data_IF_115147073517
#
_entry.id   IF_115147073517
#
_cell.length_a   1.000
_cell.length_b   1.000
_cell.length_c   1.000
_cell.angle_alpha   90.00
_cell.angle_beta   90.00
_cell.angle_gamma   90.00
#
_symmetry.space_group_name_H-M   'P 1'
#
loop_
_entity.id
_entity.type
_entity.pdbx_description
1 polymer ?
#
# COMPACT_ATOMS: atom_id res chain seq x y z
N UNK A 1 50.36 36.80 -32.91
CA UNK A 1 49.85 35.42 -34.59
C UNK A 1 48.71 34.36 -34.15
N UNK A 2 47.90 34.22 -32.71
CA UNK A 2 46.82 33.48 -32.55
C UNK A 2 45.97 33.66 -32.70
N UNK A 3 45.42 34.90 -33.13
CA UNK A 3 43.53 35.50 -32.71
C UNK A 3 43.24 34.97 -34.02
N UNK A 4 43.91 34.52 -35.97
CA UNK A 4 43.35 34.00 -36.51
C UNK A 4 42.49 32.60 -36.70
N UNK A 5 43.18 31.42 -35.17
CA UNK A 5 42.57 30.61 -35.09
C UNK A 5 41.12 30.28 -34.64
N UNK A 6 40.96 31.54 -33.38
CA UNK A 6 39.56 31.42 -32.72
C UNK A 6 39.03 32.61 -33.26
N UNK A 7 39.33 33.20 -34.34
CA UNK A 7 38.32 33.88 -34.34
C UNK A 7 37.16 33.87 -35.72
N UNK A 8 37.73 32.46 -36.45
CA UNK A 8 36.93 32.21 -37.62
C UNK A 8 35.60 31.21 -37.21
N UNK A 9 34.98 31.43 -36.61
CA UNK A 9 33.83 30.89 -36.41
C UNK A 9 32.63 30.65 -37.45
N UNK A 10 33.23 29.89 -38.87
CA UNK A 10 32.31 29.83 -39.70
C UNK A 10 31.55 28.84 -39.77
N UNK A 11 30.66 29.25 -38.63
CA UNK A 11 29.12 28.34 -38.59
C UNK A 11 28.15 28.38 -39.39
N UNK A 12 28.18 29.81 -40.37
CA UNK A 12 26.97 29.11 -41.55
C UNK A 12 27.75 28.29 -42.47
N UNK A 13 29.11 28.50 -42.79
CA UNK A 13 29.39 27.32 -43.93
C UNK A 13 29.36 25.82 -42.97
N UNK A 14 29.38 25.40 -41.87
CA UNK A 14 29.76 24.01 -40.90
C UNK A 14 28.38 23.83 -41.48
N UNK A 15 27.48 24.75 -40.97
CA UNK A 15 25.68 24.50 -41.30
C UNK A 15 25.47 24.16 -42.26
N UNK A 16 25.71 24.91 -43.51
CA UNK A 16 25.54 24.38 -44.81
C UNK A 16 25.89 23.09 -45.24
N UNK A 17 27.42 22.94 -45.31
CA UNK A 17 27.90 21.66 -45.20
C UNK A 17 27.13 20.20 -44.58
N UNK A 18 26.83 20.31 -43.35
CA UNK A 18 26.23 19.19 -42.46
C UNK A 18 24.87 19.34 -43.29
N UNK A 19 24.43 20.09 -43.50
CA UNK A 19 22.97 20.03 -44.38
C UNK A 19 23.26 19.28 -45.71
N UNK A 20 24.18 19.61 -46.58
CA UNK A 20 24.80 19.65 -48.03
C UNK A 20 24.66 17.61 -47.15
N UNK A 21 25.87 17.20 -46.58
CA UNK A 21 26.12 15.99 -46.49
C UNK A 21 25.13 14.97 -45.96
N UNK A 22 24.15 15.86 -44.91
CA UNK A 22 22.91 15.42 -44.39
C UNK A 22 21.95 14.46 -45.69
N UNK A 23 21.61 15.49 -46.29
CA UNK A 23 21.18 15.16 -47.79
C UNK A 23 21.67 14.09 -48.51
N UNK A 24 22.60 13.99 -48.81
CA UNK A 24 23.72 13.02 -49.86
C UNK A 24 23.78 12.07 -48.82
N UNK A 25 23.72 11.41 -47.86
CA UNK A 25 23.70 10.31 -46.87
C UNK A 25 22.56 9.81 -46.16
N UNK A 26 21.29 10.46 -46.78
CA UNK A 26 19.69 10.31 -46.28
C UNK A 26 19.79 8.64 -45.66
N UNK A 27 19.90 7.69 -46.15
CA UNK A 27 19.48 6.11 -45.94
C UNK A 27 20.68 5.54 -44.85
N UNK A 28 21.85 6.37 -44.69
CA UNK A 28 22.89 5.58 -43.43
C UNK A 28 22.52 6.67 -42.42
N UNK A 29 21.85 7.97 -42.91
CA UNK A 29 21.80 8.80 -41.30
C UNK A 29 20.52 8.76 -41.24
N UNK A 30 19.50 7.53 -41.81
CA UNK A 30 18.04 7.10 -41.41
C UNK A 30 18.25 6.33 -40.67
N UNK A 31 19.35 5.29 -40.65
CA UNK A 31 19.56 4.15 -40.06
C UNK A 31 20.04 4.24 -38.67
N UNK A 32 21.18 5.16 -38.72
CA UNK A 32 21.58 5.92 -37.52
C UNK A 32 20.56 5.94 -36.47
N UNK A 33 19.51 6.84 -37.05
CA UNK A 33 18.98 8.33 -36.17
C UNK A 33 17.62 6.52 -35.45
N UNK A 34 17.18 6.23 -36.76
CA UNK A 34 16.56 4.53 -36.27
C UNK A 34 17.35 3.62 -34.96
N UNK A 35 18.77 3.44 -35.05
CA UNK A 35 19.31 2.63 -34.37
C UNK A 35 19.66 3.34 -32.46
N UNK A 36 20.02 4.88 -32.61
CA UNK A 36 19.45 5.56 -31.36
C UNK A 36 18.54 5.52 -31.01
N UNK A 37 17.14 5.68 -31.60
CA UNK A 37 15.62 5.78 -31.27
C UNK A 37 15.12 4.53 -30.77
N UNK A 38 15.57 2.90 -31.30
CA UNK A 38 15.64 1.66 -30.54
C UNK A 38 16.18 1.37 -29.58
N UNK A 39 17.58 2.03 -29.65
CA UNK A 39 18.62 1.74 -28.42
C UNK A 39 17.68 2.18 -26.90
N UNK A 40 16.83 4.04 -27.44
CA UNK A 40 16.76 4.81 -26.46
C UNK A 40 15.55 3.84 -26.20
N UNK A 41 14.39 3.32 -26.68
CA UNK A 41 13.36 2.82 -26.32
C UNK A 41 13.90 1.46 -25.76
N UNK A 42 14.53 0.46 -26.38
CA UNK A 42 14.46 -0.51 -25.62
C UNK A 42 14.81 -0.52 -24.30
N UNK A 43 16.43 0.66 -23.88
CA UNK A 43 16.52 0.90 -22.63
C UNK A 43 15.60 1.96 -21.70
N UNK A 44 14.39 2.19 -22.16
CA UNK A 44 13.60 3.19 -21.52
C UNK A 44 12.36 1.49 -20.96
N UNK A 45 12.02 0.94 -21.62
CA UNK A 45 11.65 -0.40 -21.95
C UNK A 45 11.69 -1.22 -21.08
N UNK A 46 12.62 -1.54 -20.67
CA UNK A 46 13.37 -2.61 -19.85
C UNK A 46 13.39 -1.76 -18.62
N UNK A 47 14.22 -0.26 -18.24
CA UNK A 47 14.15 -0.05 -16.96
C UNK A 47 12.56 0.10 -16.62
N UNK A 48 11.68 0.41 -16.93
CA UNK A 48 10.37 0.53 -16.82
C UNK A 48 9.62 -0.53 -16.50
N UNK A 49 9.52 -1.59 -17.16
CA UNK A 49 9.42 -3.07 -16.81
C UNK A 49 9.80 -3.43 -15.75
N UNK A 50 11.06 -3.36 -15.46
CA UNK A 50 11.50 -3.61 -13.72
C UNK A 50 11.63 -2.63 -12.91
N UNK A 51 11.26 -1.54 -12.71
CA UNK A 51 10.49 -0.37 -11.79
C UNK A 51 9.25 -1.45 -11.80
N UNK A 52 8.56 -1.33 -12.82
CA UNK A 52 6.91 -1.82 -12.26
C UNK A 52 6.94 -3.33 -11.83
N UNK A 53 7.88 -4.18 -11.84
CA UNK A 53 8.07 -5.51 -11.60
C UNK A 53 8.53 -5.35 -10.13
N UNK A 54 9.83 -5.14 -9.39
CA UNK A 54 9.77 -4.05 -8.44
C UNK A 54 8.59 -4.07 -7.53
N UNK A 55 8.01 -3.10 -7.95
CA UNK A 55 6.61 -2.48 -7.00
C UNK A 55 5.61 -3.49 -6.85
N UNK A 56 5.62 -4.54 -8.20
CA UNK A 56 4.41 -5.25 -8.19
C UNK A 56 4.38 -6.10 -7.17
N UNK A 57 5.86 -6.95 -7.16
CA UNK A 57 6.45 -7.75 -5.97
C UNK A 57 6.76 -6.67 -4.42
N UNK A 58 6.98 -5.69 -4.59
CA UNK A 58 6.35 -5.30 -3.52
C UNK A 58 4.83 -5.34 -2.35
N UNK A 59 4.00 -4.86 -3.28
CA UNK A 59 2.99 -4.67 -2.92
C UNK A 59 2.57 -5.60 -2.95
N UNK A 60 2.51 -7.13 -3.54
CA UNK A 60 2.37 -8.83 -3.23
C UNK A 60 2.48 -8.79 -1.91
N UNK A 61 4.09 -8.89 -1.75
CA UNK A 61 4.44 -9.15 -0.52
C UNK A 61 4.13 -8.50 1.02
N UNK A 62 3.92 -7.08 0.63
CA UNK A 62 2.99 -6.20 1.67
C UNK A 62 1.87 -6.99 1.82
N UNK A 63 0.79 -7.26 0.89
CA UNK A 63 -0.58 -7.69 0.75
C UNK A 63 -0.35 -9.05 1.51
N UNK A 64 0.27 -10.14 0.76
CA UNK A 64 0.49 -11.51 1.54
C UNK A 64 1.27 -11.50 3.22
N UNK A 65 1.34 -9.98 3.56
CA UNK A 65 2.27 -10.19 5.39
C UNK A 65 1.09 -9.65 5.77
N UNK A 66 0.01 -8.80 5.38
CA UNK A 66 -0.98 -8.55 5.96
C UNK A 66 -0.73 -6.71 6.22
N UNK A 67 0.57 -6.58 6.00
CA UNK A 67 0.76 -4.90 6.48
C UNK A 67 1.92 -4.48 5.54
N UNK A 68 1.65 -3.16 5.75
CA UNK A 68 2.30 -2.20 4.65
C UNK A 68 3.71 -2.03 5.87
N UNK A 69 3.64 -2.15 6.87
CA UNK A 69 5.35 -2.30 8.12
C UNK A 69 6.05 -3.03 8.06
N UNK A 70 7.45 -1.98 8.31
CA UNK A 70 8.50 -2.88 8.18
C UNK A 70 9.17 -3.65 9.09
N UNK A 71 8.30 -3.43 10.18
CA UNK A 71 8.27 -4.11 11.64
C UNK A 71 7.21 -4.60 12.47
N UNK A 72 6.95 -5.24 13.36
CA UNK A 72 6.15 -5.73 14.12
C UNK A 72 6.28 -6.35 15.76
N UNK A 73 6.43 -5.20 16.94
CA UNK A 73 7.14 -5.92 18.36
C UNK A 73 6.15 -6.14 19.17
N UNK A 74 5.66 -6.59 19.86
CA UNK A 74 4.56 -7.46 20.30
C UNK A 74 5.13 -7.51 21.84
N UNK A 75 4.19 -7.19 22.60
CA UNK A 75 4.10 -7.50 24.07
C UNK A 75 4.69 -6.00 24.63
N UNK A 76 4.86 -4.85 23.81
CA UNK A 76 5.10 -3.50 24.59
C UNK A 76 4.29 -2.91 25.24
N UNK A 77 4.82 -2.56 26.33
CA UNK A 77 4.28 -1.90 27.65
C UNK A 77 4.24 -0.21 26.50
N UNK A 78 3.18 0.74 27.33
CA UNK A 78 3.23 2.14 26.69
C UNK A 78 4.17 2.80 26.56
N UNK A 79 5.03 2.81 27.55
CA UNK A 79 6.34 3.57 27.74
C UNK A 79 7.08 3.12 26.64
N UNK A 80 7.39 1.63 26.61
CA UNK A 80 7.94 1.30 25.10
C UNK A 80 7.89 1.63 23.51
N UNK A 81 6.33 1.86 23.92
CA UNK A 81 5.42 2.15 22.16
C UNK A 81 6.18 3.66 22.29
N UNK A 82 6.02 4.68 23.30
CA UNK A 82 6.18 6.00 23.31
C UNK A 82 7.88 6.68 22.87
N UNK A 83 8.45 5.54 23.54
CA UNK A 83 9.81 5.49 23.14
C UNK A 83 10.20 4.94 21.58
N UNK A 84 9.82 4.01 21.23
CA UNK A 84 9.87 3.75 19.95
C UNK A 84 9.25 4.74 19.06
N UNK A 85 8.27 5.41 19.11
CA UNK A 85 7.53 6.27 18.18
C UNK A 85 7.97 7.02 17.80
N UNK A 86 8.76 7.84 19.21
CA UNK A 86 9.81 9.15 18.99
C UNK A 86 11.30 9.26 18.53
N UNK A 87 11.53 7.91 18.34
CA UNK A 87 12.41 7.18 17.94
C UNK A 87 13.07 7.73 15.83
N UNK A 88 14.22 8.65 16.13
CA UNK A 88 14.29 8.96 14.50
C UNK A 88 14.45 8.09 13.83
N UNK A 89 14.49 7.41 13.83
CA UNK A 89 14.62 5.68 12.69
C UNK A 89 13.01 5.32 12.66
N UNK A 90 12.13 5.53 13.44
CA UNK A 90 10.71 5.52 13.39
C UNK A 90 9.74 6.74 12.32
N UNK A 91 9.23 6.34 10.97
CA UNK A 91 8.86 7.34 10.69
C UNK A 91 6.98 7.35 10.91
N UNK A 92 6.42 6.12 11.11
CA UNK A 92 5.33 5.50 11.61
C UNK A 92 5.56 4.30 12.59
N UNK A 93 4.51 4.88 13.58
CA UNK A 93 3.97 3.49 14.70
C UNK A 93 2.33 3.18 15.01
N UNK A 94 2.07 2.73 14.58
CA UNK A 94 0.57 1.79 14.98
C UNK A 94 0.78 1.26 16.33
N UNK A 95 -0.48 1.05 16.58
CA UNK A 95 -0.43 0.19 17.85
C UNK A 95 -1.59 -0.60 17.66
N UNK A 96 -1.60 -2.03 18.08
CA UNK A 96 -3.41 -3.08 18.27
C UNK A 96 -3.25 -3.61 19.49
N UNK A 97 -3.95 -3.65 20.19
CA UNK A 97 -4.22 -4.31 21.05
C UNK A 97 -5.25 -5.42 21.38
N UNK A 98 -5.36 -6.53 21.50
CA UNK A 98 -6.23 -7.56 21.22
C UNK A 98 -7.29 -7.29 22.87
N UNK A 99 -8.17 -7.19 23.01
CA UNK A 99 -9.33 -7.27 24.18
C UNK A 99 -9.73 -8.66 24.78
N UNK A 100 -9.57 -9.31 23.63
CA UNK A 100 -10.32 -10.49 23.86
C UNK A 100 -10.50 -11.62 22.34
N UNK A 101 -11.49 -12.42 22.92
CA UNK A 101 -12.39 -13.35 21.92
C UNK A 101 -13.40 -13.49 22.56
N UNK A 102 -14.50 -12.76 21.45
CA UNK A 102 -15.57 -13.09 21.37
C UNK A 102 -16.44 -14.19 20.82
N UNK A 103 -17.48 -14.71 21.22
CA UNK A 103 -18.45 -15.95 20.46
C UNK A 103 -19.62 -15.66 20.26
N UNK A 104 -20.19 -15.77 19.44
CA UNK A 104 -21.86 -16.08 19.30
C UNK A 104 -22.55 -17.53 19.48
N UNK A 105 -24.02 -17.38 20.09
CA UNK A 105 -24.67 -18.08 20.74
C UNK A 105 -24.50 -19.55 19.46
N UNK A 106 -23.48 -19.76 18.37
CA UNK A 106 -23.50 -20.31 17.55
C UNK A 106 -22.05 -21.33 18.01
N UNK A 107 -21.24 -20.87 18.44
CA UNK A 107 -19.96 -20.95 18.50
C UNK A 107 -18.55 -20.58 17.97
N UNK A 108 -19.25 -19.47 17.04
CA UNK A 108 -17.86 -18.51 16.12
C UNK A 108 -17.07 -18.23 17.13
N UNK A 109 -16.01 -18.06 16.76
CA UNK A 109 -15.57 -17.03 17.87
C UNK A 109 -14.43 -15.99 16.92
N UNK A 110 -14.42 -14.91 17.20
CA UNK A 110 -13.87 -13.77 16.95
C UNK A 110 -12.91 -12.72 17.64
N UNK A 111 -11.97 -12.53 17.28
CA UNK A 111 -11.11 -12.07 17.95
C UNK A 111 -11.28 -10.04 17.92
N UNK A 112 -11.41 -9.79 19.00
CA UNK A 112 -11.69 -8.59 19.41
C UNK A 112 -10.25 -7.63 19.53
N UNK A 113 -10.11 -6.80 18.48
CA UNK A 113 -9.04 -5.71 19.05
C UNK A 113 -9.21 -4.17 18.68
N UNK A 114 -8.62 -3.93 20.02
CA UNK A 114 -8.44 -2.29 19.33
C UNK A 114 -7.15 -1.87 18.61
N UNK A 115 -7.04 -1.09 17.66
CA UNK A 115 -6.98 -0.34 16.48
C UNK A 115 -6.18 1.08 15.83
N UNK A 116 -5.49 1.64 16.21
CA UNK A 116 -5.64 3.01 15.90
C UNK A 116 -5.75 3.40 14.47
N UNK A 117 -5.58 5.20 14.34
CA UNK A 117 -5.66 4.89 12.61
C UNK A 117 -4.46 4.40 11.85
N UNK A 118 -3.33 4.60 12.53
CA UNK A 118 -2.56 4.37 12.00
C UNK A 118 -2.03 2.88 11.38
N UNK A 119 -2.51 1.83 12.86
CA UNK A 119 -2.50 0.74 12.61
C UNK A 119 -3.40 0.08 11.46
N UNK A 120 -4.53 0.95 11.38
CA UNK A 120 -6.18 0.65 10.35
C UNK A 120 -5.05 0.67 8.92
N UNK A 121 -4.33 1.63 8.76
CA UNK A 121 -3.61 2.25 7.31
C UNK A 121 -2.61 1.15 7.29
N UNK A 122 -1.60 0.86 7.97
CA UNK A 122 -0.57 -0.30 8.09
C UNK A 122 -1.14 -1.76 7.96
N UNK A 123 -2.37 -1.81 8.37
CA UNK A 123 -2.79 -3.41 7.97
C UNK A 123 -3.79 -3.43 7.18
N UNK A 124 -4.35 -2.24 6.31
CA UNK A 124 -4.93 -2.19 5.23
C UNK A 124 -6.42 -2.28 5.62
N UNK A 125 -7.05 -1.97 6.38
CA UNK A 125 -8.09 -1.53 7.39
C UNK A 125 -8.84 -0.74 7.87
N UNK A 126 -8.54 0.12 6.38
CA UNK A 126 -8.69 1.29 6.58
C UNK A 126 -10.80 1.33 6.04
N UNK A 127 -11.33 1.96 6.70
CA UNK A 127 -13.05 2.05 6.29
C UNK A 127 -12.96 2.36 4.33
N UNK A 128 -13.94 0.79 4.30
CA UNK A 128 -14.45 1.10 2.79
C UNK A 128 -16.01 1.78 2.79
N UNK A 129 -16.46 1.56 3.74
CA UNK A 129 -17.73 1.50 3.67
C UNK A 129 -17.94 2.19 5.53
N UNK A 130 -18.84 3.02 5.22
CA UNK A 130 -19.27 3.60 6.80
C UNK A 130 -17.49 4.76 7.57
N UNK A 131 -17.77 4.51 8.66
CA UNK A 131 -16.70 4.72 9.37
C UNK A 131 -16.75 4.06 10.72
N UNK A 132 -14.93 4.47 11.22
CA UNK A 132 -14.35 4.06 12.01
C UNK A 132 -15.08 4.05 13.43
N UNK A 133 -15.22 2.67 14.20
CA UNK A 133 -16.12 3.22 15.69
C UNK A 133 -15.61 4.38 16.34
N UNK A 134 -16.23 4.99 16.53
CA UNK A 134 -16.57 6.07 17.63
C UNK A 134 -17.00 5.76 19.02
N UNK A 135 -17.93 4.95 19.14
CA UNK A 135 -18.42 4.59 20.55
C UNK A 135 -18.18 3.20 21.02
N UNK A 136 -18.36 3.15 22.13
CA UNK A 136 -17.68 1.65 22.89
C UNK A 136 -18.51 0.48 22.47
N UNK A 137 -19.52 0.75 21.87
CA UNK A 137 -20.47 -0.59 21.25
C UNK A 137 -20.25 -0.90 20.19
N UNK A 138 -19.87 0.18 19.67
CA UNK A 138 -19.31 0.35 17.60
C UNK A 138 -18.71 -0.77 17.47
N UNK A 139 -18.60 -1.66 16.34
CA UNK A 139 -17.43 -2.41 15.71
C UNK A 139 -16.63 -2.43 13.96
N UNK A 140 -16.13 -2.25 13.68
CA UNK A 140 -15.38 -2.35 12.36
C UNK A 140 -14.88 -4.10 11.93
N UNK A 141 -15.45 -4.70 11.15
CA UNK A 141 -15.59 -6.19 11.21
C UNK A 141 -15.37 -5.74 8.88
N UNK A 142 -15.69 -7.68 9.12
CA UNK A 142 -15.20 -7.94 7.58
C UNK A 142 -16.57 -8.21 7.34
N UNK A 143 -17.14 -8.14 5.79
CA UNK A 143 -18.91 -8.78 5.57
C UNK A 143 -18.68 -10.29 6.25
N UNK A 144 -17.72 -11.24 5.50
CA UNK A 144 -16.99 -12.80 5.87
C UNK A 144 -17.20 -12.67 7.39
N UNK A 145 -16.78 -11.75 8.10
CA UNK A 145 -17.34 -12.33 9.55
C UNK A 145 -18.28 -12.07 10.11
N UNK A 146 -19.50 -11.37 9.74
CA UNK A 146 -20.62 -11.01 9.82
C UNK A 146 -21.51 -12.11 9.67
N UNK A 147 -21.36 -12.60 8.18
CA UNK A 147 -21.87 -14.00 7.49
C UNK A 147 -21.23 -15.31 8.61
N UNK A 148 -20.26 -14.93 9.24
CA UNK A 148 -19.76 -16.02 10.00
C UNK A 148 -20.56 -16.44 11.20
N UNK A 149 -20.97 -15.03 11.52
CA UNK A 149 -21.75 -14.96 12.96
C UNK A 149 -23.17 -15.04 12.58
N UNK A 150 -23.61 -14.81 11.46
CA UNK A 150 -25.61 -15.48 11.25
C UNK A 150 -25.73 -13.93 11.06
N UNK A 151 -24.91 -12.70 10.88
CA UNK A 151 -25.81 -11.54 10.99
C UNK A 151 -25.50 -10.89 9.11
N UNK A 152 -26.67 -10.16 8.96
CA UNK A 152 -26.18 -9.35 7.68
C UNK A 152 -25.44 -8.42 7.62
N UNK A 153 -24.68 -8.55 6.31
CA UNK A 153 -23.56 -7.34 6.51
C UNK A 153 -23.77 -6.06 6.18
N UNK A 154 -24.85 -4.98 6.95
CA UNK A 154 -25.57 -4.01 6.75
C UNK A 154 -24.67 -3.27 7.80
N UNK A 155 -24.67 -1.92 7.55
CA UNK A 155 -24.07 -0.80 8.23
C UNK A 155 -25.30 -0.76 9.62
N UNK A 156 -24.90 -0.55 10.87
CA UNK A 156 -26.06 -0.57 12.02
C UNK A 156 -26.84 -1.83 12.10
N UNK A 157 -26.09 -2.71 11.56
CA UNK A 157 -26.75 -4.31 12.21
C UNK A 157 -26.15 -4.80 13.35
N UNK A 158 -26.90 -5.13 14.33
CA UNK A 158 -26.69 -5.55 15.98
C UNK A 158 -25.62 -6.57 15.66
N UNK A 159 -24.85 -6.97 16.40
CA UNK A 159 -24.28 -8.27 16.23
C UNK A 159 -24.24 -8.55 17.97
N UNK A 160 -24.90 -9.28 18.06
CA UNK A 160 -24.98 -9.85 20.20
C UNK A 160 -23.27 -11.09 20.22
N UNK A 161 -22.45 -10.32 20.92
CA UNK A 161 -21.22 -11.02 21.44
C UNK A 161 -21.02 -11.15 22.63
N UNK A 162 -20.73 -12.25 23.10
CA UNK A 162 -19.80 -12.42 24.84
C UNK A 162 -18.97 -13.21 24.32
N UNK A 163 -18.11 -12.81 25.56
CA UNK A 163 -17.10 -12.91 25.79
C UNK A 163 -16.48 -12.69 27.33
N UNK A 164 -15.45 -13.28 27.44
CA UNK A 164 -14.83 -14.13 28.94
C UNK A 164 -14.06 -13.20 29.17
N UNK A 165 -13.85 -12.22 30.52
CA UNK A 165 -12.81 -11.46 30.54
C UNK A 165 -12.79 -11.49 32.36
N UNK A 166 -11.47 -12.11 32.48
CA UNK A 166 -11.54 -12.54 33.92
C UNK A 166 -12.13 -13.35 34.49
N UNK A 167 -12.92 -14.44 34.03
CA UNK A 167 -14.12 -15.41 34.58
C UNK A 167 -15.10 -14.71 34.73
N UNK A 168 -15.56 -14.09 33.95
CA UNK A 168 -16.34 -13.44 34.18
C UNK A 168 -17.07 -13.05 32.90
N UNK A 169 -18.46 -13.64 31.95
CA UNK A 169 -18.69 -13.47 30.88
C UNK A 169 -19.63 -12.38 30.53
N UNK A 170 -19.55 -11.44 29.44
CA UNK A 170 -19.98 -10.35 29.29
C UNK A 170 -21.08 -10.29 28.23
N UNK A 171 -22.09 -9.66 27.91
CA UNK A 171 -22.91 -9.97 26.68
C UNK A 171 -23.06 -8.31 26.50
N UNK A 172 -22.54 -8.23 25.12
CA UNK A 172 -22.62 -6.70 24.69
C UNK A 172 -23.54 -6.69 23.03
N UNK A 173 -24.34 -5.76 22.78
CA UNK A 173 -24.99 -6.11 21.55
C UNK A 173 -23.86 -4.75 21.04
N UNK A 174 -23.14 -5.00 19.83
CA UNK A 174 -22.13 -4.39 18.77
C UNK A 174 -23.06 -3.93 17.84
N UNK A 175 -22.94 -2.36 17.74
CA UNK A 175 -23.56 -1.79 16.43
C UNK A 175 -22.14 -2.38 15.15
N UNK A 176 -22.48 -2.42 14.06
CA UNK A 176 -21.70 -2.37 12.89
C UNK A 176 -21.39 -1.05 12.33
N UNK A 177 -20.44 -0.26 12.60
CA UNK A 177 -20.20 1.14 11.64
C UNK A 177 -19.40 0.78 10.43
N UNK A 178 -18.55 -0.25 11.06
CA UNK A 178 -17.87 -0.04 9.22
C UNK A 178 -17.70 -1.78 8.86
N UNK A 179 -18.10 -1.52 7.47
CA UNK A 179 -17.55 -3.27 6.99
C UNK A 179 -16.13 -3.10 5.46
N UNK A 180 -15.42 -3.90 5.89
CA UNK A 180 -14.50 -4.38 5.01
C UNK A 180 -14.17 -5.31 4.56
N UNK A 181 -13.79 -5.30 2.83
CA UNK A 181 -13.26 -6.25 2.00
C UNK A 181 -11.92 -6.49 2.61
N UNK A 182 -11.37 -7.72 3.12
CA UNK A 182 -10.00 -8.07 3.14
C UNK A 182 -9.00 -8.05 1.90
N UNK A 183 -7.90 -7.49 1.33
CA UNK A 183 -6.85 -7.71 -0.02
C UNK A 183 -7.20 -9.30 -0.24
N UNK A 184 -7.22 -10.48 0.90
CA UNK A 184 -7.00 -11.75 0.90
C UNK A 184 -8.72 -12.34 0.81
N UNK A 185 -10.21 -11.46 0.57
CA UNK A 185 -11.07 -12.76 0.85
C UNK A 185 -11.43 -12.98 -0.65
N UNK A 186 -10.35 -13.20 -1.04
CA UNK A 186 -10.57 -14.06 -2.49
C UNK A 186 -11.67 -15.00 -2.28
N UNK A 187 -13.21 -15.22 -2.77
CA UNK A 187 -14.19 -16.02 -2.68
C UNK A 187 -13.07 -17.38 -3.33
N UNK A 188 -13.09 -18.54 -2.57
CA UNK A 188 -12.45 -19.43 -3.01
C UNK A 188 -13.99 -20.37 -3.55
N UNK A 189 -14.12 -20.19 -4.82
CA UNK A 189 -15.17 -21.28 -5.10
C UNK A 189 -15.18 -22.93 -4.95
#
# INVERSE_FOLDING_TARGET
>A
MNDILFGNNNTKTIKRLSKQYFKKNKVRNLAAILAIVLTAFLFTSITSLAFNMVSSMQLSMQMQKGSKGDGTFGYMTEEQFEQLKNSDFVEQAGHRRTIGYASNAVGHSVELNYADSIQQELTFCVPTHGSAPEKANEIATTELALKALGVEPEIGAEVPLEFELRGKTYHYDMAVSYTHLRAHETTLH
#
